data_IF_786678236830
#
_entry.id   IF_786678236830
#
_cell.length_a   1.000
_cell.length_b   1.000
_cell.length_c   1.000
_cell.angle_alpha   90.00
_cell.angle_beta   90.00
_cell.angle_gamma   90.00
#
_symmetry.space_group_name_H-M   'P 1'
#
loop_
_entity.id
_entity.type
_entity.pdbx_description
1 polymer ?
#
# COMPACT_ATOMS: atom_id res chain seq x y z
N UNK A 1 -0.28 -7.61 7.24
CA UNK A 1 -1.09 -7.67 7.95
C UNK A 1 -1.95 -8.92 8.56
N UNK A 2 -1.58 -9.97 8.95
CA UNK A 2 -2.43 -11.35 9.09
C UNK A 2 -2.67 -11.63 10.42
N UNK A 3 -4.03 -12.09 10.84
CA UNK A 3 -4.69 -12.77 11.63
C UNK A 3 -4.24 -14.30 11.45
N UNK A 4 -4.96 -15.44 12.56
CA UNK A 4 -5.38 -16.51 12.33
C UNK A 4 -6.36 -16.76 11.46
N UNK A 5 -7.15 -16.18 11.48
CA UNK A 5 -8.46 -15.97 10.50
C UNK A 5 -7.98 -15.76 9.08
N UNK A 6 -7.37 -14.50 8.83
CA UNK A 6 -7.32 -14.43 7.62
C UNK A 6 -5.85 -15.05 6.98
N UNK A 7 -4.93 -15.70 7.89
CA UNK A 7 -4.42 -16.91 7.43
C UNK A 7 -4.55 -17.61 6.76
N UNK A 8 -6.12 -18.66 7.58
CA UNK A 8 -6.42 -19.68 6.82
C UNK A 8 -7.46 -19.42 5.97
N UNK A 9 -8.05 -18.20 5.49
CA UNK A 9 -8.41 -17.90 4.23
C UNK A 9 -7.67 -18.05 3.21
N UNK A 10 -6.02 -17.06 3.82
CA UNK A 10 -5.63 -17.01 2.46
C UNK A 10 -5.37 -18.76 1.71
N UNK A 11 -5.18 -19.47 3.07
CA UNK A 11 -4.27 -20.80 2.40
C UNK A 11 -5.34 -21.92 1.92
N UNK A 12 -6.84 -21.88 2.20
CA UNK A 12 -8.01 -21.98 1.67
C UNK A 12 -8.18 -21.78 0.55
N UNK A 13 -8.00 -20.19 0.29
CA UNK A 13 -7.59 -20.08 -1.68
C UNK A 13 -6.90 -20.78 -2.17
N UNK A 14 -5.44 -20.83 -1.79
CA UNK A 14 -4.32 -21.61 -2.53
C UNK A 14 -5.27 -22.93 -2.78
N UNK A 15 -5.55 -23.91 -1.49
CA UNK A 15 -6.07 -25.11 -2.08
C UNK A 15 -6.85 -25.52 -2.73
N UNK A 16 -7.56 -24.47 -2.79
CA UNK A 16 -8.75 -24.46 -4.19
C UNK A 16 -8.32 -23.92 -6.16
N UNK A 17 -6.88 -23.55 -5.84
CA UNK A 17 -6.08 -23.37 -7.11
C UNK A 17 -6.33 -21.57 -6.89
N UNK A 18 -6.95 -20.74 -6.03
CA UNK A 18 -6.73 -19.50 -6.59
C UNK A 18 -5.44 -19.01 -6.25
N UNK A 19 -5.40 -17.58 -7.10
CA UNK A 19 -4.47 -16.74 -6.94
C UNK A 19 -5.18 -15.54 -5.68
N UNK A 20 -5.08 -15.97 -4.28
CA UNK A 20 -5.24 -14.61 -2.74
C UNK A 20 -4.44 -13.09 -3.57
N UNK A 21 -5.40 -12.44 -3.03
CA UNK A 21 -4.79 -10.69 -3.50
C UNK A 21 -3.62 -10.89 -2.85
N UNK A 22 -2.55 -10.14 -3.40
CA UNK A 22 -1.33 -9.88 -2.48
C UNK A 22 -1.29 -8.55 -2.10
N UNK A 23 -0.61 -8.58 -0.61
CA UNK A 23 -0.54 -6.93 0.10
C UNK A 23 -1.06 -7.78 1.39
N UNK A 24 -1.17 -6.80 2.13
CA UNK A 24 -2.26 -6.63 3.38
C UNK A 24 -3.09 -6.88 3.63
N UNK A 25 -3.64 -8.14 4.95
CA UNK A 25 -5.37 -7.92 5.01
C UNK A 25 -5.97 -7.55 5.67
N UNK A 26 -5.52 -6.70 6.09
CA UNK A 26 -6.20 -5.20 6.57
C UNK A 26 -6.74 -4.43 5.16
N UNK A 27 -7.20 -3.41 6.27
CA UNK A 27 -7.60 -2.18 4.95
C UNK A 27 -7.11 -1.35 4.40
N UNK A 28 -5.85 -1.72 4.70
CA UNK A 28 -4.29 -1.10 4.11
C UNK A 28 -4.16 -1.55 2.86
N UNK A 29 -3.64 -0.63 2.26
CA UNK A 29 -3.10 -1.27 0.47
C UNK A 29 -1.22 -1.39 0.65
N UNK A 30 -0.45 -0.30 1.07
CA UNK A 30 0.74 -1.25 1.75
C UNK A 30 1.15 -0.83 2.65
N UNK A 31 1.98 0.01 3.57
CA UNK A 31 2.92 0.55 4.35
C UNK A 31 2.25 2.15 4.86
N UNK A 32 1.12 2.47 4.66
CA UNK A 32 0.21 3.85 5.11
C UNK A 32 -0.10 3.28 6.40
N UNK A 33 -0.50 4.28 6.80
CA UNK A 33 -0.92 4.34 8.55
C UNK A 33 -2.06 3.90 8.35
N UNK A 34 -2.44 2.93 9.07
CA UNK A 34 -4.08 1.72 9.51
C UNK A 34 -5.05 2.95 9.80
N UNK A 35 -4.42 4.24 10.26
CA UNK A 35 -5.52 5.14 10.78
C UNK A 35 -5.80 6.38 9.63
N UNK A 36 -5.24 6.29 8.64
CA UNK A 36 -5.17 7.19 7.69
C UNK A 36 -3.83 7.84 7.05
N UNK A 37 -3.43 8.63 6.24
CA UNK A 37 -2.39 9.11 5.42
C UNK A 37 -1.91 10.23 6.51
N UNK A 38 -0.57 10.10 7.26
CA UNK A 38 -0.24 10.94 8.36
C UNK A 38 1.20 11.77 7.22
N UNK A 39 1.68 11.50 6.33
CA UNK A 39 2.81 11.89 5.73
C UNK A 39 2.45 11.89 3.77
N UNK A 40 3.36 12.27 3.30
CA UNK A 40 3.17 12.77 1.45
C UNK A 40 1.43 12.87 1.54
N UNK A 41 0.62 13.81 2.31
CA UNK A 41 -0.30 13.97 1.95
C UNK A 41 -0.73 15.43 0.81
N UNK A 42 0.29 15.91 0.34
CA UNK A 42 0.44 17.55 -0.14
C UNK A 42 0.77 16.54 -1.72
N UNK A 43 0.13 17.53 -2.85
CA UNK A 43 0.78 17.38 -4.07
C UNK A 43 2.10 16.81 -4.26
N UNK A 44 2.61 15.73 -5.00
CA UNK A 44 3.72 15.13 -5.23
C UNK A 44 4.70 16.38 -5.91
N UNK A 45 6.11 16.31 -5.95
CA UNK A 45 6.80 17.15 -6.21
C UNK A 45 6.97 16.71 -7.50
N UNK A 46 6.57 18.14 -8.57
CA UNK A 46 6.73 18.17 -9.95
C UNK A 46 7.98 18.48 -10.50
N UNK A 47 8.23 18.16 -11.73
CA UNK A 47 9.34 18.30 -12.39
C UNK A 47 9.57 19.72 -12.26
N UNK A 48 10.88 20.25 -12.20
CA UNK A 48 11.11 21.91 -12.43
C UNK A 48 10.64 22.78 -11.14
N UNK A 49 9.69 22.47 -10.31
CA UNK A 49 9.33 22.80 -8.98
C UNK A 49 9.71 23.51 -8.21
N UNK A 50 10.99 23.36 -7.78
CA UNK A 50 12.11 24.10 -7.02
C UNK A 50 13.18 23.98 -7.25
N UNK A 51 13.51 23.93 -8.99
CA UNK A 51 14.75 24.04 -9.65
C UNK A 51 15.19 25.70 -9.17
N UNK A 52 16.60 25.85 -9.45
CA UNK A 52 16.94 27.14 -9.32
C UNK A 52 16.92 27.77 -10.76
N UNK A 53 17.09 28.92 -11.28
CA UNK A 53 16.64 29.84 -12.19
C UNK A 53 17.24 28.86 -13.57
N UNK A 54 18.35 28.88 -12.67
CA UNK A 54 19.66 27.73 -13.95
C UNK A 54 19.29 26.25 -14.55
N UNK A 55 18.26 25.82 -13.69
CA UNK A 55 17.71 24.74 -14.00
C UNK A 55 16.66 24.18 -14.39
N UNK A 56 15.83 25.22 -14.44
CA UNK A 56 14.04 25.29 -14.47
C UNK A 56 14.06 25.55 -16.29
#
# INVERSE_FOLDING_TARGET
DLTPETTKKVLDAFKKGEKPKPGPQSGRHTSENSAGLTALTSEPYGPGAFCTPEFS
#
